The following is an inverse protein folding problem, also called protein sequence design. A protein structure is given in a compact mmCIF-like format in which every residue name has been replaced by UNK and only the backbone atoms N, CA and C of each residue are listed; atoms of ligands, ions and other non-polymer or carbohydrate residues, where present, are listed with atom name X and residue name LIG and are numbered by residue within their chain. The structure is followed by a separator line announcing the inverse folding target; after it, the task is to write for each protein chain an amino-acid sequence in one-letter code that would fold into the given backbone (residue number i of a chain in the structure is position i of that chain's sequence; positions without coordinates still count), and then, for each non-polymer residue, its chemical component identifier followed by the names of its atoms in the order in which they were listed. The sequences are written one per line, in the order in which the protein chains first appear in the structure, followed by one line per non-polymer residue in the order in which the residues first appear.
data_IF_411807037956
#
_entry.id   IF_411807037956
#
_cell.length_a   1.000
_cell.length_b   1.000
_cell.length_c   1.000
_cell.angle_alpha   90.00
_cell.angle_beta   90.00
_cell.angle_gamma   90.00
#
_symmetry.space_group_name_H-M   'P 1'
#
loop_
_entity.id
_entity.type
_entity.pdbx_description
1 polymer ?
#
# COMPACT_ATOMS: atom_id res chain seq x y z
N UNK A 1 2.86 24.72 -22.25
CA UNK A 1 3.20 23.31 -21.81
C UNK A 1 3.16 23.62 -20.99
N UNK A 2 2.36 22.02 -19.85
CA UNK A 2 2.59 22.05 -18.48
C UNK A 2 4.08 21.54 -17.70
N UNK A 3 4.20 22.40 -16.83
CA UNK A 3 5.47 21.71 -16.05
C UNK A 3 5.22 20.98 -15.00
N UNK A 4 5.70 20.49 -14.20
CA UNK A 4 5.94 19.75 -13.29
C UNK A 4 6.82 19.81 -12.41
N UNK A 5 6.64 20.27 -10.73
CA UNK A 5 8.26 19.65 -10.31
C UNK A 5 8.59 18.27 -9.83
N UNK A 6 7.46 17.42 -9.47
CA UNK A 6 8.38 16.09 -9.48
C UNK A 6 7.23 15.26 -11.14
N UNK A 7 7.04 14.38 -11.29
CA UNK A 7 6.81 13.32 -12.05
C UNK A 7 6.71 12.13 -10.84
N UNK A 8 5.73 11.39 -10.56
CA UNK A 8 5.46 10.11 -10.32
C UNK A 8 4.99 8.89 -11.02
N UNK A 9 5.97 7.79 -11.54
CA UNK A 9 5.23 6.72 -12.13
C UNK A 9 5.41 5.37 -11.42
N UNK A 10 3.94 5.22 -11.77
CA UNK A 10 3.17 4.44 -10.38
C UNK A 10 1.95 5.15 -9.40
N UNK A 11 0.70 5.39 -9.36
CA UNK A 11 -0.42 5.77 -8.91
C UNK A 11 -0.90 4.26 -7.60
N UNK A 12 0.27 3.98 -7.58
CA UNK A 12 -0.53 2.68 -6.21
C UNK A 12 0.21 3.36 -5.03
N UNK A 13 0.02 2.48 -4.13
CA UNK A 13 -0.26 3.21 -2.37
C UNK A 13 0.98 4.05 -2.04
N UNK A 14 2.44 3.63 -2.24
CA UNK A 14 3.26 4.59 -2.14
C UNK A 14 3.61 5.58 -3.49
N UNK A 15 3.35 5.51 -4.49
CA UNK A 15 3.00 6.74 -5.26
C UNK A 15 2.33 8.00 -4.85
N UNK A 16 0.88 7.52 -4.02
CA UNK A 16 -0.21 8.12 -3.55
C UNK A 16 0.17 8.84 -2.40
N UNK A 17 0.83 8.59 -1.71
CA UNK A 17 1.76 8.93 -0.24
C UNK A 17 2.40 10.10 -0.86
N UNK A 18 3.24 9.76 -1.43
CA UNK A 18 4.51 10.49 -1.95
C UNK A 18 4.06 11.63 -2.59
N UNK A 19 2.83 11.25 -3.93
CA UNK A 19 2.15 12.69 -4.44
C UNK A 19 1.69 13.31 -2.84
N UNK A 20 0.94 13.20 -2.32
CA UNK A 20 0.21 13.85 -0.81
C UNK A 20 1.48 15.01 -0.45
N UNK A 21 2.67 14.04 0.23
CA UNK A 21 3.31 14.86 0.83
C UNK A 21 3.94 16.28 -0.11
N UNK A 22 4.27 15.74 -0.91
CA UNK A 22 4.77 16.70 -2.28
C UNK A 22 3.62 18.38 -2.46
N UNK A 23 2.52 17.56 -2.53
CA UNK A 23 1.65 18.87 -3.15
C UNK A 23 1.07 19.13 -1.50
N UNK A 24 1.52 18.90 -0.51
CA UNK A 24 1.22 19.22 0.96
C UNK A 24 2.54 20.10 1.38
N UNK A 25 3.43 19.98 0.64
CA UNK A 25 4.54 21.02 0.47
C UNK A 25 5.14 22.02 -0.42
N UNK A 26 3.89 21.86 -1.56
CA UNK A 26 3.90 23.29 -2.31
C UNK A 26 4.43 22.76 -3.67
N UNK A 27 4.95 21.49 -3.81
CA UNK A 27 4.84 21.39 -4.86
C UNK A 27 3.62 21.28 -6.03
N UNK A 28 4.33 21.11 -7.36
CA UNK A 28 3.06 20.51 -8.60
C UNK A 28 3.59 19.22 -8.82
N UNK A 29 2.48 18.17 -8.66
CA UNK A 29 2.86 16.11 -9.35
C UNK A 29 2.22 15.92 -10.48
N UNK A 30 2.57 15.07 -10.48
CA UNK A 30 2.41 14.43 -12.41
C UNK A 30 2.52 12.80 -11.63
N UNK A 31 1.57 12.34 -12.14
CA UNK A 31 1.39 10.79 -11.47
C UNK A 31 0.82 10.12 -13.07
N UNK A 32 1.75 9.32 -13.48
CA UNK A 32 1.27 8.11 -14.57
C UNK A 32 1.77 6.99 -13.83
N UNK A 33 -0.06 6.71 -14.33
CA UNK A 33 -0.43 5.28 -13.96
C UNK A 33 -1.24 4.52 -15.61
N UNK A 34 -0.52 3.04 -15.04
CA UNK A 34 -0.83 2.60 -16.54
C UNK A 34 -2.39 1.98 -16.29
N UNK A 35 -2.50 1.79 -15.04
CA UNK A 35 -3.93 0.87 -14.96
C UNK A 35 -4.74 2.36 -14.74
N UNK A 36 -6.26 1.42 -15.06
CA UNK A 36 -7.54 2.07 -14.87
C UNK A 36 -7.92 2.72 -13.80
N UNK A 37 -8.78 4.35 -13.91
CA UNK A 37 -9.50 5.04 -13.10
C UNK A 37 -10.02 3.74 -11.60
N UNK A 38 -9.89 4.24 -10.51
CA UNK A 38 -10.72 3.62 -9.23
C UNK A 38 -12.06 3.89 -9.07
N UNK A 39 -12.65 3.82 -10.19
CA UNK A 39 -14.37 4.17 -10.95
C UNK A 39 -15.12 2.87 -10.28
N UNK A 40 -14.86 2.02 -10.32
CA UNK A 40 -15.72 0.83 -10.13
C UNK A 40 -16.42 0.92 -8.58
N UNK A 41 -17.40 0.94 -8.53
CA UNK A 41 -18.35 0.80 -7.33
C UNK A 41 -17.84 -0.56 -6.81
N UNK A 42 -17.35 -1.64 -7.05
CA UNK A 42 -16.62 -2.83 -6.52
C UNK A 42 -15.48 -2.44 -5.40
N UNK A 43 -14.60 -1.63 -5.96
CA UNK A 43 -13.07 -1.36 -5.57
C UNK A 43 -13.73 -0.49 -4.37
N UNK A 44 -14.52 -0.05 -3.94
CA UNK A 44 -15.38 1.06 -2.78
C UNK A 44 -16.09 -0.42 -1.97
N UNK A 45 -15.77 -1.70 -2.41
CA UNK A 45 -17.09 -2.60 -1.27
C UNK A 45 -16.28 -3.37 -0.82
N UNK A 46 -16.08 -3.61 0.84
CA UNK A 46 -16.03 -4.62 1.33
C UNK A 46 -16.20 -5.66 0.91
N UNK A 47 -15.20 -7.11 0.50
CA UNK A 47 -15.30 -8.01 0.06
C UNK A 47 -15.10 -8.15 -1.69
N UNK A 48 -15.38 -6.76 -2.41
CA UNK A 48 -15.66 -6.56 -3.26
C UNK A 48 -14.39 -7.09 -4.59
N UNK A 49 -13.53 -7.35 -3.64
CA UNK A 49 -11.96 -7.96 -4.29
C UNK A 49 -12.24 -9.47 -4.91
N UNK A 50 -13.25 -9.81 -4.28
CA UNK A 50 -13.49 -11.44 -4.36
C UNK A 50 -13.76 -11.31 -5.61
N UNK A 51 -14.83 -11.20 -6.55
CA UNK A 51 -15.47 -11.09 -7.74
C UNK A 51 -13.95 -10.72 -8.92
N UNK A 52 -12.72 -10.12 -8.13
CA UNK A 52 -11.44 -9.16 -9.33
C UNK A 52 -10.65 -10.45 -8.93
N UNK A 53 -10.81 -11.42 -8.74
CA UNK A 53 -9.84 -13.02 -8.55
C UNK A 53 -9.82 -13.16 -10.25
N UNK A 54 -10.53 -13.48 -10.93
CA UNK A 54 -10.47 -13.98 -12.04
C UNK A 54 -10.77 -12.74 -12.57
N UNK A 55 -9.81 -12.60 -13.55
CA UNK A 55 -10.32 -12.22 -15.39
C UNK A 55 -10.25 -10.54 -14.75
N UNK A 56 -10.29 -9.73 -13.63
CA UNK A 56 -10.62 -8.52 -13.60
C UNK A 56 -9.53 -7.46 -14.71
N UNK A 57 -10.11 -6.63 -15.17
CA UNK A 57 -8.91 -5.48 -15.98
C UNK A 57 -8.59 -4.74 -14.65
N UNK A 58 -8.42 -4.81 -13.58
CA UNK A 58 -8.01 -4.17 -12.61
C UNK A 58 -6.51 -4.84 -12.13
N UNK A 59 -6.29 -6.39 -12.41
CA UNK A 59 -5.50 -7.05 -12.47
C UNK A 59 -4.76 -7.18 -13.21
N UNK A 60 -3.25 -7.37 -13.14
CA UNK A 60 -2.18 -8.29 -14.13
C UNK A 60 -1.58 -9.66 -12.93
N UNK A 61 -1.44 -10.74 -14.15
CA UNK A 61 -0.82 -12.12 -13.48
C UNK A 61 0.29 -12.03 -13.97
N UNK A 62 1.09 -12.64 -13.42
CA UNK A 62 2.67 -12.93 -13.49
C UNK A 62 2.83 -14.27 -12.87
N UNK A 63 3.84 -14.89 -13.88
CA UNK A 63 4.14 -16.51 -12.83
C UNK A 63 5.37 -15.92 -12.50
N UNK A 64 5.59 -16.95 -11.50
CA UNK A 64 6.90 -17.14 -10.90
C UNK A 64 8.36 -17.57 -11.81
N UNK A 65 9.11 -17.42 -11.82
CA UNK A 65 10.08 -18.37 -12.26
C UNK A 65 10.09 -19.79 -11.30
N UNK A 66 10.09 -20.96 -12.07
CA UNK A 66 10.41 -22.04 -11.33
C UNK A 66 10.81 -22.42 -10.23
N UNK A 67 10.31 -22.56 -8.92
CA UNK A 67 10.88 -22.89 -7.77
C UNK A 67 11.58 -24.09 -7.31
N UNK A 68 12.68 -24.39 -7.68
CA UNK A 68 13.67 -25.81 -7.43
C UNK A 68 13.27 -26.32 -6.00
N UNK A 69 13.30 -25.80 -5.28
CA UNK A 69 13.01 -25.78 -3.29
C UNK A 69 11.74 -26.35 -3.18
N UNK A 70 10.50 -26.02 -4.00
CA UNK A 70 9.32 -26.48 -4.13
C UNK A 70 8.55 -27.32 -4.98
N UNK A 71 9.15 -28.34 -5.67
CA UNK A 71 8.98 -29.05 -7.08
C UNK A 71 8.84 -28.37 -8.15
N UNK A 72 9.77 -27.63 -8.19
CA UNK A 72 9.50 -26.58 -9.50
C UNK A 72 8.19 -25.85 -9.45
N UNK A 73 7.63 -25.69 -9.06
CA UNK A 73 6.44 -24.74 -9.19
C UNK A 73 6.51 -23.54 -9.28
N UNK A 74 5.63 -23.36 -9.94
CA UNK A 74 5.64 -21.54 -10.41
C UNK A 74 4.28 -21.08 -9.75
N UNK A 75 3.91 -19.97 -9.03
CA UNK A 75 2.99 -19.43 -8.71
C UNK A 75 2.17 -18.02 -9.38
N UNK A 76 1.17 -17.96 -9.67
CA UNK A 76 0.61 -17.06 -10.11
C UNK A 76 0.82 -15.69 -9.17
N UNK A 77 1.06 -14.48 -9.66
CA UNK A 77 1.10 -13.63 -8.70
C UNK A 77 0.35 -12.59 -9.21
N UNK A 78 -0.76 -12.06 -8.43
CA UNK A 78 -1.68 -11.03 -9.07
C UNK A 78 -0.87 -9.64 -8.51
N UNK A 79 -0.56 -8.86 -9.22
CA UNK A 79 -0.34 -7.41 -8.97
C UNK A 79 -1.81 -6.43 -9.75
N UNK A 80 -1.92 -5.56 -8.76
CA UNK A 80 -3.48 -4.58 -8.89
C UNK A 80 -2.73 -3.68 -9.82
N UNK A 81 -3.50 -3.28 -11.50
CA UNK A 81 -3.50 -2.65 -12.77
C UNK A 81 -4.81 -1.40 -12.27
N UNK A 82 -4.40 -0.45 -11.34
CA UNK A 82 -5.59 0.68 -11.04
C UNK A 82 -4.75 1.48 -10.36
N UNK A 83 -5.53 3.01 -10.47
CA UNK A 83 -5.29 3.94 -9.38
C UNK A 83 -5.31 3.48 -8.23
N UNK A 84 -4.82 4.08 -7.47
CA UNK A 84 -4.49 3.08 -5.99
C UNK A 84 -3.58 1.87 -5.73
N UNK A 85 -3.28 0.90 -6.89
CA UNK A 85 -2.40 -0.10 -6.82
C UNK A 85 -3.34 -0.81 -5.87
N UNK A 86 -2.43 -1.41 -4.73
CA UNK A 86 -2.72 -2.75 -3.83
C UNK A 86 -3.85 -2.30 -2.79
N UNK A 87 -4.10 -1.05 -2.68
CA UNK A 87 -4.82 -0.37 -2.05
C UNK A 87 -6.03 -0.36 -2.51
N UNK A 88 -6.17 -0.39 -3.96
CA UNK A 88 -8.10 -0.37 -4.27
C UNK A 88 -8.55 -1.86 -4.22
N UNK A 89 -7.29 -2.86 -4.13
CA UNK A 89 -7.53 -4.49 -4.23
C UNK A 89 -7.28 -5.38 -3.45
N UNK A 90 -7.16 -4.84 -2.34
CA UNK A 90 -6.63 -5.83 -1.21
C UNK A 90 -7.81 -6.12 -0.38
N UNK A 91 -7.37 -7.06 0.33
CA UNK A 91 -8.58 -8.27 1.39
C UNK A 91 -9.02 -6.90 2.49
N UNK A 92 -8.53 -5.88 2.53
CA UNK A 92 -8.74 -4.85 3.54
C UNK A 92 -8.27 -5.40 5.20
N UNK A 93 -7.26 -6.28 5.71
CA UNK A 93 -7.12 -6.89 6.50
C UNK A 93 -5.43 -5.53 7.08
N UNK A 94 -5.82 -5.26 7.89
CA UNK A 94 -4.94 -4.18 8.93
C UNK A 94 -4.25 -5.11 10.43
N UNK A 95 -3.05 -5.22 9.91
CA UNK A 95 -2.31 -6.06 10.83
C UNK A 95 -1.03 -5.27 10.58
N UNK A 96 -0.21 -5.25 11.91
CA UNK A 96 1.56 -4.45 11.46
C UNK A 96 2.37 -5.96 12.21
N UNK A 97 3.22 -5.37 11.79
CA UNK A 97 4.60 -6.51 12.25
C UNK A 97 4.92 -6.48 13.64
N UNK A 98 5.16 -7.60 14.62
CA UNK A 98 6.10 -7.50 15.76
C UNK A 98 7.20 -6.42 15.73
N UNK A 99 7.38 -6.06 16.91
CA UNK A 99 8.97 -5.37 17.40
C UNK A 99 9.66 -6.15 16.47
N UNK A 100 10.26 -7.58 17.37
CA UNK A 100 11.23 -8.07 16.39
C UNK A 100 11.60 -8.20 14.82
N UNK A 101 10.21 -7.47 14.27
CA UNK A 101 10.28 -7.97 12.70
C UNK A 101 11.06 -6.38 11.81
N UNK A 102 10.76 -5.32 13.20
CA UNK A 102 11.33 -3.93 12.65
C UNK A 102 12.89 -3.76 13.34
N UNK A 103 13.06 -4.29 14.77
CA UNK A 103 14.59 -4.93 14.84
C UNK A 103 15.43 -5.28 14.32
N UNK A 104 15.03 -6.51 13.18
CA UNK A 104 16.13 -7.02 12.08
C UNK A 104 16.23 -5.80 11.01
N UNK A 105 15.12 -4.89 10.52
CA UNK A 105 15.48 -4.00 9.97
C UNK A 105 16.47 -3.28 10.24
N UNK A 106 16.39 -2.34 11.20
CA UNK A 106 17.34 -1.77 12.05
C UNK A 106 18.61 -2.58 11.73
N UNK A 107 18.20 -3.61 12.20
CA UNK A 107 19.88 -4.39 12.02
C UNK A 107 20.71 -4.53 10.65
N UNK A 108 19.45 -4.86 9.62
CA UNK A 108 20.07 -4.92 8.60
C UNK A 108 20.35 -3.56 7.70
N UNK A 109 19.62 -2.71 8.34
CA UNK A 109 20.11 -1.15 7.08
C UNK A 109 21.04 -0.39 8.27
N UNK A 110 21.33 -0.49 9.57
CA UNK A 110 21.72 0.48 10.10
C UNK A 110 20.75 1.54 10.62
N UNK A 111 20.00 1.50 10.25
CA UNK A 111 18.97 3.03 10.23
C UNK A 111 18.04 2.37 11.32
N UNK A 112 17.68 3.33 12.30
CA UNK A 112 17.00 3.52 13.21
C UNK A 112 15.51 3.53 13.25
N UNK A 113 15.12 4.32 12.54
CA UNK A 113 14.03 5.07 11.74
C UNK A 113 13.26 3.72 11.56
N UNK A 114 13.79 2.57 11.37
CA UNK A 114 13.11 1.58 10.46
C UNK A 114 12.68 0.87 12.30
N UNK A 115 13.08 1.21 13.23
CA UNK A 115 12.55 0.03 14.47
C UNK A 115 11.23 0.52 15.22
N UNK A 116 11.10 -0.27 15.90
CA UNK A 116 9.38 0.04 16.33
C UNK A 116 9.10 1.74 17.19
N UNK A 117 9.68 1.88 17.70
CA UNK A 117 9.03 3.31 18.55
C UNK A 117 9.16 4.38 17.54
N UNK A 118 9.98 4.28 16.18
CA UNK A 118 9.91 5.16 15.02
C UNK A 118 8.58 4.74 14.50
N UNK A 119 8.15 3.59 14.17
CA UNK A 119 7.06 3.38 13.24
C UNK A 119 5.85 3.11 13.62
N UNK A 120 6.12 2.75 15.35
CA UNK A 120 4.61 3.22 16.08
C UNK A 120 4.23 4.48 15.69
N UNK A 121 4.69 5.47 15.69
CA UNK A 121 4.37 6.93 15.57
C UNK A 121 3.79 7.17 14.10
N UNK A 122 4.07 6.39 13.33
CA UNK A 122 3.68 6.53 11.85
C UNK A 122 2.91 5.95 11.66
N UNK A 123 3.02 4.97 12.18
CA UNK A 123 0.92 4.33 12.31
C UNK A 123 -0.09 4.94 12.81
N UNK A 124 0.38 5.35 14.34
CA UNK A 124 -0.52 6.14 14.97
C UNK A 124 -1.05 7.60 13.90
N UNK A 125 0.24 7.95 13.37
CA UNK A 125 -0.85 9.32 12.76
C UNK A 125 -1.60 8.51 11.42
N UNK A 126 -1.06 7.40 10.69
CA UNK A 126 -2.24 7.22 9.86
C UNK A 126 -3.71 6.32 10.40
N UNK A 127 -3.52 6.07 11.31
CA UNK A 127 -4.85 5.60 12.06
C UNK A 127 -6.18 6.14 13.02
N UNK A 128 -7.10 6.15 11.90
CA UNK A 128 -8.55 6.17 12.95
C UNK A 128 -8.94 5.27 13.37
N UNK A 129 -8.83 4.89 14.44
CA UNK A 129 -9.26 3.49 14.49
C UNK A 129 -10.43 3.66 15.59
N UNK A 130 -11.79 2.87 15.31
CA UNK A 130 -12.77 3.11 15.64
C UNK A 130 -13.11 2.73 17.65
N UNK A 131 -12.17 1.64 18.08
CA UNK A 131 -12.64 0.66 19.02
C UNK A 131 -11.20 0.81 20.01
N UNK A 132 -9.84 0.98 19.23
CA UNK A 132 -9.07 0.99 19.98
C UNK A 132 -8.03 2.08 20.01
N UNK A 133 -7.48 2.27 21.31
CA UNK A 133 -6.84 3.68 21.49
C UNK A 133 -5.62 3.45 22.49
N UNK A 134 -5.10 4.32 22.88
CA UNK A 134 -3.91 4.22 24.09
C UNK A 134 -3.00 4.58 23.33
N UNK A 135 -1.13 3.66 23.93
CA UNK A 135 0.05 3.09 23.65
C UNK A 135 0.15 3.20 22.02
N UNK A 136 -0.69 2.11 21.34
CA UNK A 136 -0.17 1.80 20.33
C UNK A 136 -1.03 2.01 18.98
N UNK A 137 -1.92 2.70 19.36
CA UNK A 137 -3.17 2.92 17.98
C UNK A 137 -3.67 4.78 18.23
N UNK A 138 -3.42 5.24 17.25
CA UNK A 138 -4.26 6.43 16.25
C UNK A 138 -5.91 6.30 16.92
N UNK A 139 -6.39 7.80 16.46
CA UNK A 139 -7.91 8.11 16.25
C UNK A 139 -8.16 9.03 15.70
N UNK A 140 -7.29 10.06 14.88
CA UNK A 140 -7.20 11.06 14.29
C UNK A 140 -6.51 10.28 12.63
N UNK A 141 -6.34 9.74 12.19
CA UNK A 141 -5.36 9.60 11.04
C UNK A 141 -6.45 9.43 9.75
N UNK A 142 -6.19 9.42 8.64
CA UNK A 142 -6.78 9.25 7.84
C UNK A 142 -7.05 8.07 7.77
N UNK A 143 -6.87 6.97 7.95
CA UNK A 143 -7.29 5.37 7.61
C UNK A 143 -8.34 5.08 8.65
N UNK A 144 -9.73 4.80 8.11
CA UNK A 144 -10.47 4.30 9.25
C UNK A 144 -9.98 2.88 9.91
N UNK A 145 -10.10 2.11 10.60
CA UNK A 145 -10.37 0.86 11.11
C UNK A 145 -11.35 0.54 11.88
N UNK A 146 -11.96 -0.55 11.95
CA UNK A 146 -13.42 -0.47 12.40
C UNK A 146 -13.82 -2.49 13.04
#
# INVERSE_FOLDING_TARGET
MKIFDFIIVGGGTSGTVKAEKLIKNGHTVLIIEEGKKNSNPFLSMPAGWIPMLEGSPYLKFYKSSPQPQLGNRQHDIAQAKVFGGGSSVNGMVYMRGKPSDYENWVRETGDERWGWDSLVQNYKQLENNQRLGGEFHGNEGPIKVS
#
